data_IF_233253921139
#
_entry.id   IF_233253921139
#
_cell.length_a   1.000
_cell.length_b   1.000
_cell.length_c   1.000
_cell.angle_alpha   90.00
_cell.angle_beta   90.00
_cell.angle_gamma   90.00
#
_symmetry.space_group_name_H-M   'P 1'
#
loop_
_entity.id
_entity.type
_entity.pdbx_description
1 polymer ?
#
# COMPACT_ATOMS: atom_id res chain seq x y z
N UNK A 1 27.46 6.51 2.04
CA UNK A 1 26.38 5.77 2.69
C UNK A 1 25.79 5.54 0.97
N UNK A 2 25.10 4.31 0.28
CA UNK A 2 24.11 3.93 -0.40
C UNK A 2 23.19 3.78 0.00
N UNK A 3 21.63 3.70 -1.07
CA UNK A 3 20.50 4.03 -1.01
C UNK A 3 19.67 2.77 -1.72
N UNK A 4 19.00 1.81 -0.77
CA UNK A 4 18.38 0.94 -1.61
C UNK A 4 16.91 0.89 -1.62
N UNK A 5 15.77 0.35 -2.27
CA UNK A 5 14.33 -0.04 -2.05
C UNK A 5 14.49 -1.50 -1.85
N UNK A 6 13.25 -2.15 -1.09
CA UNK A 6 12.94 -3.04 -0.72
C UNK A 6 11.67 -3.41 -0.46
N UNK A 7 10.80 -4.30 -1.04
CA UNK A 7 10.00 -4.72 -0.58
C UNK A 7 9.64 -6.17 -0.15
N UNK A 8 8.83 -6.51 1.22
CA UNK A 8 8.81 -8.06 1.74
C UNK A 8 7.83 -8.15 1.95
N UNK A 9 7.11 -9.85 1.89
CA UNK A 9 5.74 -10.67 2.24
C UNK A 9 6.44 -10.68 3.52
N UNK A 10 5.97 -10.46 4.79
CA UNK A 10 6.14 -11.02 5.91
C UNK A 10 4.73 -11.41 6.67
N UNK A 11 4.88 -11.59 8.13
CA UNK A 11 3.61 -12.16 9.02
C UNK A 11 4.57 -10.94 10.18
N UNK A 12 3.22 -10.39 10.57
CA UNK A 12 3.32 -9.37 11.68
C UNK A 12 2.36 -10.06 13.12
N UNK A 13 2.68 -9.95 14.15
CA UNK A 13 1.80 -9.96 14.75
C UNK A 13 2.28 -8.46 16.00
N UNK A 14 1.62 -7.97 17.30
CA UNK A 14 1.91 -6.98 17.95
C UNK A 14 2.55 -7.36 18.99
N UNK A 15 4.00 -6.87 19.64
CA UNK A 15 4.73 -6.86 20.45
C UNK A 15 5.35 -6.24 20.87
N UNK A 16 5.18 -5.98 22.35
CA UNK A 16 6.15 -4.66 22.90
C UNK A 16 7.39 -4.95 22.80
N UNK A 17 8.70 -4.08 22.64
CA UNK A 17 9.82 -3.93 22.55
C UNK A 17 10.32 -4.86 23.91
N UNK A 18 9.94 -4.92 24.90
CA UNK A 18 10.73 -5.39 25.95
C UNK A 18 10.25 -7.26 25.83
N UNK A 19 9.19 -7.25 25.57
CA UNK A 19 8.75 -8.93 25.19
C UNK A 19 9.66 -9.48 23.82
N UNK A 20 9.73 -8.55 23.12
CA UNK A 20 10.70 -9.01 21.70
C UNK A 20 12.34 -9.09 22.50
N UNK A 21 12.77 -8.09 23.35
CA UNK A 21 14.32 -8.44 23.76
C UNK A 21 14.03 -9.77 24.59
N UNK A 22 13.04 -9.85 25.56
CA UNK A 22 12.90 -11.65 26.44
C UNK A 22 12.82 -12.45 25.23
N UNK A 23 11.90 -12.30 24.48
CA UNK A 23 12.30 -13.69 22.99
C UNK A 23 13.16 -13.89 22.50
N UNK A 24 14.27 -12.72 22.33
CA UNK A 24 15.95 -12.80 22.48
C UNK A 24 16.78 -13.32 22.73
N UNK A 25 16.42 -12.72 24.15
CA UNK A 25 17.71 -13.14 25.21
C UNK A 25 18.42 -11.85 25.39
N UNK A 26 17.87 -10.96 24.93
CA UNK A 26 18.54 -9.53 24.64
C UNK A 26 18.17 -8.68 25.76
N UNK A 27 19.40 -7.86 26.44
CA UNK A 27 19.32 -6.89 27.36
C UNK A 27 19.06 -5.90 26.62
N UNK A 28 17.61 -4.77 27.20
CA UNK A 28 17.29 -3.93 26.59
C UNK A 28 18.37 -2.61 27.12
N UNK A 29 18.61 -1.70 25.95
CA UNK A 29 19.27 -0.29 26.41
C UNK A 29 18.24 0.46 27.43
N UNK A 30 19.28 1.26 28.29
CA UNK A 30 19.11 1.98 29.01
C UNK A 30 18.71 2.90 28.56
N UNK A 31 18.06 3.46 27.38
CA UNK A 31 17.45 4.56 26.78
C UNK A 31 16.30 4.31 26.26
N UNK A 32 16.17 2.88 26.00
CA UNK A 32 15.09 2.09 25.36
C UNK A 32 14.11 1.43 26.66
N UNK A 33 12.76 2.01 25.90
CA UNK A 33 11.36 1.73 27.14
C UNK A 33 10.82 0.12 26.39
N UNK A 34 10.63 -0.45 27.48
CA UNK A 34 10.32 -2.19 27.72
C UNK A 34 8.74 -1.93 26.69
N UNK A 35 8.00 -1.01 27.41
CA UNK A 35 6.61 -0.70 26.94
C UNK A 35 6.15 -0.16 26.01
N UNK A 36 6.95 0.02 24.72
CA UNK A 36 6.92 0.61 23.30
C UNK A 36 6.22 -0.48 22.72
N UNK A 37 5.10 -0.07 22.39
CA UNK A 37 4.64 -0.63 21.36
C UNK A 37 4.94 -0.83 19.66
N UNK A 38 4.92 -2.03 19.15
CA UNK A 38 5.24 -2.75 18.04
C UNK A 38 5.06 -4.12 17.15
N UNK A 39 5.41 -4.20 16.48
CA UNK A 39 5.43 -5.87 15.76
C UNK A 39 6.68 -6.19 15.79
N UNK A 40 6.79 -7.83 16.38
CA UNK A 40 7.49 -9.09 15.75
C UNK A 40 7.15 -9.47 14.50
N UNK A 41 8.31 -9.12 13.68
CA UNK A 41 8.13 -9.40 12.29
C UNK A 41 8.65 -11.00 11.80
N UNK A 42 7.86 -11.73 11.21
CA UNK A 42 8.37 -13.39 10.83
C UNK A 42 8.86 -13.37 9.59
N UNK A 43 9.98 -13.43 8.51
CA UNK A 43 10.45 -13.66 7.58
C UNK A 43 10.28 -14.83 6.98
N UNK A 44 9.96 -15.31 5.27
CA UNK A 44 9.80 -16.37 5.10
C UNK A 44 11.01 -17.40 4.88
N UNK A 45 11.90 -17.04 5.73
CA UNK A 45 13.44 -17.82 5.31
C UNK A 45 13.82 -17.96 7.32
N UNK A 46 13.06 -17.73 8.25
CA UNK A 46 13.09 -17.98 10.02
C UNK A 46 13.56 -16.75 9.94
N UNK A 47 13.71 -15.84 9.65
CA UNK A 47 14.81 -14.33 9.97
C UNK A 47 13.45 -13.90 10.76
N UNK A 48 13.66 -13.08 11.86
CA UNK A 48 12.79 -12.15 12.82
C UNK A 48 13.73 -11.05 13.13
N UNK A 49 12.72 -9.98 13.27
CA UNK A 49 13.23 -8.57 13.42
C UNK A 49 11.88 -7.94 14.64
N UNK A 50 12.34 -6.97 15.26
CA UNK A 50 10.99 -6.01 15.35
C UNK A 50 11.04 -4.59 14.65
N UNK A 51 9.80 -4.05 14.77
CA UNK A 51 9.43 -2.84 14.39
C UNK A 51 8.57 -1.90 15.06
N UNK A 52 8.93 -1.10 15.75
CA UNK A 52 8.24 0.33 16.64
C UNK A 52 7.05 0.20 15.46
N UNK A 53 5.63 0.57 16.74
CA UNK A 53 4.16 0.85 16.10
C UNK A 53 3.90 1.56 14.85
N UNK A 54 3.94 2.90 14.94
CA UNK A 54 4.59 3.78 13.95
C UNK A 54 5.29 3.72 12.77
N UNK A 55 6.32 2.93 12.79
CA UNK A 55 7.24 2.66 11.69
C UNK A 55 6.58 1.72 10.91
N UNK A 56 5.64 0.57 11.72
CA UNK A 56 5.23 -0.47 10.85
C UNK A 56 4.16 -0.13 10.16
N UNK A 57 2.67 0.42 10.87
CA UNK A 57 1.68 1.08 10.16
C UNK A 57 1.96 1.95 9.30
N UNK A 58 3.32 2.42 8.99
CA UNK A 58 3.45 3.28 8.09
C UNK A 58 4.08 2.71 6.73
N UNK A 59 5.16 1.72 7.19
CA UNK A 59 6.03 1.28 6.14
C UNK A 59 5.27 0.28 5.68
N UNK A 60 3.84 -0.56 6.31
CA UNK A 60 3.26 -2.10 5.73
C UNK A 60 2.29 -2.04 5.40
N UNK A 61 1.92 -2.72 4.27
CA UNK A 61 0.26 -2.63 3.60
C UNK A 61 -0.28 -4.21 3.95
N UNK A 62 -1.50 -4.11 4.72
CA UNK A 62 -1.66 -5.74 5.13
C UNK A 62 -2.77 -6.41 4.02
N UNK A 63 -2.23 -7.42 3.50
CA UNK A 63 -3.13 -8.14 2.11
C UNK A 63 -3.90 -9.11 2.79
N UNK A 64 -4.79 -9.46 1.58
CA UNK A 64 -6.03 -10.49 1.99
C UNK A 64 -5.43 -11.81 2.07
N UNK A 65 -6.07 -12.88 2.72
CA UNK A 65 -5.48 -13.80 2.96
C UNK A 65 -6.41 -14.91 1.79
N UNK A 66 -5.45 -15.74 0.57
CA UNK A 66 -6.01 -16.42 0.28
C UNK A 66 -5.11 -17.57 -0.41
N UNK A 67 -5.46 -18.84 0.83
CA UNK A 67 -4.85 -20.54 0.82
C UNK A 67 -5.24 -21.02 -0.87
N UNK A 68 -6.05 -20.18 -1.47
CA UNK A 68 -5.97 -21.08 -3.06
C UNK A 68 -4.60 -20.77 -4.12
N UNK A 69 -3.68 -19.59 -3.24
CA UNK A 69 -2.83 -19.26 -4.31
C UNK A 69 -1.20 -19.65 -3.66
N UNK A 70 -0.35 -20.06 -4.21
CA UNK A 70 0.75 -20.59 -3.59
C UNK A 70 1.62 -19.30 -3.01
N UNK A 71 1.70 -17.90 -2.73
CA UNK A 71 1.90 -16.76 -2.35
C UNK A 71 0.76 -16.75 -0.66
N UNK A 72 -0.10 -17.33 -1.08
CA UNK A 72 -1.01 -17.63 0.25
C UNK A 72 -1.84 -16.05 0.57
N UNK A 73 -1.92 -14.86 -0.47
CA UNK A 73 -1.85 -13.90 -0.22
C UNK A 73 -2.75 -13.28 -1.70
N UNK A 74 -3.29 -12.20 -2.11
CA UNK A 74 -4.32 -11.55 -3.08
C UNK A 74 -4.53 -10.56 -2.84
N UNK A 75 -4.46 -9.58 -3.68
CA UNK A 75 -4.56 -8.20 -3.80
C UNK A 75 -6.03 -8.06 -4.10
N UNK A 76 -6.87 -7.37 -3.40
CA UNK A 76 -8.37 -7.52 -3.27
C UNK A 76 -8.73 -6.31 -4.15
N UNK A 77 -10.52 -6.14 -4.30
CA UNK A 77 -11.00 -4.98 -4.64
C UNK A 77 -11.05 -3.40 -3.56
N UNK A 78 -11.42 -4.25 -2.42
CA UNK A 78 -11.42 -3.74 -1.57
C UNK A 78 -10.50 -2.58 -1.29
N UNK A 79 -8.56 -3.58 -1.30
CA UNK A 79 -7.60 -2.94 -0.99
C UNK A 79 -7.11 -1.84 -2.43
N UNK A 80 -7.79 -2.34 -3.50
CA UNK A 80 -7.32 -0.76 -4.39
C UNK A 80 -8.72 0.51 -3.99
N UNK A 81 -9.33 0.09 -3.67
CA UNK A 81 -10.88 0.83 -3.53
C UNK A 81 -9.94 1.86 -1.96
N UNK A 82 -9.97 1.49 -1.02
CA UNK A 82 -9.15 1.57 0.32
C UNK A 82 -8.00 2.31 0.04
N UNK A 83 -6.89 1.78 -1.24
CA UNK A 83 -5.86 2.62 -1.03
C UNK A 83 -6.25 3.79 -1.85
N UNK A 84 -6.73 4.73 -2.23
CA UNK A 84 -7.39 5.90 -2.88
C UNK A 84 -7.60 6.65 -1.18
N UNK A 85 -6.98 7.56 -1.15
CA UNK A 85 -6.85 8.61 -0.12
C UNK A 85 -7.84 10.21 -0.02
N UNK A 86 -7.96 10.71 -1.51
CA UNK A 86 -9.07 11.36 -1.85
C UNK A 86 -8.56 11.53 -3.52
N UNK A 87 -9.66 12.00 -4.49
CA UNK A 87 -9.50 12.62 -5.69
C UNK A 87 -9.93 14.00 -5.84
N UNK A 88 -9.74 14.66 -6.94
CA UNK A 88 -10.24 16.32 -7.15
C UNK A 88 -10.59 15.92 -8.70
N UNK A 89 -11.98 16.45 -8.70
CA UNK A 89 -12.33 16.47 -10.09
C UNK A 89 -12.35 18.32 -11.16
N UNK A 90 -12.32 17.71 -12.19
CA UNK A 90 -12.19 19.49 -12.68
C UNK A 90 -12.51 18.91 -14.05
N UNK A 91 -13.23 19.77 -14.83
CA UNK A 91 -13.46 20.15 -16.10
C UNK A 91 -12.31 21.35 -16.91
N UNK A 92 -11.58 20.88 -17.61
CA UNK A 92 -10.29 20.89 -18.68
C UNK A 92 -11.09 21.90 -19.98
N UNK A 93 -11.15 23.12 -20.34
CA UNK A 93 -11.93 23.53 -21.39
C UNK A 93 -13.42 23.53 -21.03
N UNK A 94 -13.89 23.03 -22.54
CA UNK A 94 -15.36 22.83 -22.01
C UNK A 94 -15.84 21.35 -22.39
N UNK A 95 -15.19 20.26 -22.30
CA UNK A 95 -15.53 18.67 -22.88
C UNK A 95 -14.71 17.69 -21.98
N UNK A 96 -13.65 18.19 -21.77
CA UNK A 96 -12.61 17.05 -20.76
C UNK A 96 -12.44 17.25 -19.40
N UNK A 97 -13.07 16.25 -18.49
CA UNK A 97 -12.81 16.01 -17.57
C UNK A 97 -11.26 14.81 -17.16
N UNK A 98 -10.71 15.92 -16.28
CA UNK A 98 -9.87 15.75 -15.46
C UNK A 98 -9.64 15.08 -13.85
N UNK A 99 -9.26 13.93 -13.79
CA UNK A 99 -9.58 13.41 -12.66
C UNK A 99 -8.22 12.93 -11.88
N UNK A 100 -7.55 13.74 -10.61
CA UNK A 100 -6.38 13.96 -9.93
C UNK A 100 -6.87 12.65 -8.78
N UNK A 101 -6.17 11.53 -8.76
CA UNK A 101 -6.59 10.81 -7.55
C UNK A 101 -5.20 10.60 -6.73
N UNK A 102 -5.26 10.75 -5.37
CA UNK A 102 -4.34 11.14 -4.65
C UNK A 102 -4.27 9.31 -3.29
N UNK A 103 -3.31 8.70 -3.63
CA UNK A 103 -2.86 6.94 -2.75
C UNK A 103 -3.02 7.68 -1.60
N UNK A 104 -3.04 6.87 -0.62
CA UNK A 104 -2.59 6.79 0.33
C UNK A 104 -1.23 6.73 0.77
N UNK A 105 -0.17 6.63 0.32
CA UNK A 105 1.04 6.78 0.01
C UNK A 105 1.80 8.01 -0.13
N UNK A 106 0.75 9.29 -0.71
CA UNK A 106 1.05 10.03 -1.35
C UNK A 106 1.18 10.61 -3.09
N UNK A 107 1.79 8.86 -3.57
CA UNK A 107 1.52 8.91 -5.04
C UNK A 107 -0.24 9.70 -6.12
N UNK A 108 0.39 10.16 -6.49
CA UNK A 108 -0.27 11.10 -7.70
C UNK A 108 -0.55 10.03 -9.07
N UNK A 109 -2.02 9.46 -9.09
CA UNK A 109 -2.59 9.29 -10.44
C UNK A 109 -3.93 10.35 -11.33
N UNK A 110 -3.38 10.77 -12.35
CA UNK A 110 -4.08 11.69 -13.24
C UNK A 110 -4.36 10.75 -14.52
N UNK A 111 -6.36 11.44 -14.69
CA UNK A 111 -6.66 10.46 -15.62
C UNK A 111 -7.78 11.45 -16.05
N UNK A 112 -7.86 11.15 -18.04
CA UNK A 112 -9.01 12.37 -18.31
C UNK A 112 -9.87 11.24 -19.01
N UNK A 113 -11.06 12.19 -19.47
CA UNK A 113 -12.16 11.78 -20.50
C UNK A 113 -12.19 12.74 -20.93
N UNK A 114 -12.62 12.62 -22.57
CA UNK A 114 -13.23 13.91 -23.27
C UNK A 114 -14.33 13.33 -24.10
N UNK A 115 -15.36 13.75 -24.10
CA UNK A 115 -16.37 14.08 -25.25
C UNK A 115 -16.23 14.70 -26.38
N UNK A 116 -16.66 14.13 -27.73
CA UNK A 116 -16.58 14.42 -28.76
C UNK A 116 -16.88 15.73 -29.15
N UNK A 117 -18.41 16.29 -28.85
CA UNK A 117 -19.17 17.24 -28.42
C UNK A 117 -19.31 17.88 -27.21
N UNK A 118 -19.02 19.22 -27.31
CA UNK A 118 -19.21 20.00 -25.46
C UNK A 118 -21.11 19.55 -25.31
N UNK A 119 -21.88 19.39 -26.11
CA UNK A 119 -23.28 19.76 -25.94
C UNK A 119 -23.60 18.22 -24.78
N UNK A 120 -22.80 17.44 -25.41
CA UNK A 120 -22.89 15.98 -24.35
C UNK A 120 -22.00 15.50 -23.55
N UNK A 121 -21.55 16.96 -22.68
CA UNK A 121 -20.44 16.67 -21.77
C UNK A 121 -21.30 16.17 -20.52
N UNK A 122 -20.52 15.56 -19.62
CA UNK A 122 -21.33 15.24 -18.37
C UNK A 122 -19.78 15.57 -17.67
N UNK A 123 -19.33 15.70 -16.61
CA UNK A 123 -18.63 15.76 -15.52
C UNK A 123 -18.51 14.41 -14.89
N UNK A 124 -20.01 14.36 -14.52
CA UNK A 124 -19.90 13.03 -13.49
C UNK A 124 -19.63 11.73 -14.84
N UNK A 125 -20.28 11.90 -15.59
CA UNK A 125 -19.80 10.17 -16.17
C UNK A 125 -18.22 9.93 -17.00
N UNK A 126 -17.69 11.58 -17.26
CA UNK A 126 -15.89 11.35 -17.32
C UNK A 126 -15.00 10.71 -16.18
N UNK A 127 -15.74 11.55 -14.99
CA UNK A 127 -14.85 11.30 -13.71
C UNK A 127 -15.43 9.60 -13.71
N UNK A 128 -16.09 9.20 -13.43
CA UNK A 128 -16.92 7.66 -13.33
C UNK A 128 -15.66 6.29 -14.45
N UNK A 129 -15.57 7.34 -15.77
CA UNK A 129 -14.59 6.80 -16.69
C UNK A 129 -13.11 6.81 -16.33
N UNK A 130 -12.87 8.03 -15.57
CA UNK A 130 -11.35 7.93 -15.12
C UNK A 130 -11.05 6.98 -13.82
N UNK A 131 -12.06 6.80 -12.98
CA UNK A 131 -11.91 6.13 -12.03
C UNK A 131 -11.54 5.05 -12.50
N UNK A 132 -12.61 4.11 -12.93
CA UNK A 132 -12.11 2.87 -13.63
C UNK A 132 -10.74 2.69 -14.38
N UNK A 133 -10.10 3.59 -15.09
CA UNK A 133 -8.62 3.32 -15.08
C UNK A 133 -7.91 3.62 -14.32
N UNK A 134 -8.35 4.82 -13.26
CA UNK A 134 -7.34 4.74 -12.16
C UNK A 134 -7.67 3.56 -10.94
N UNK A 135 -8.41 3.27 -10.54
CA UNK A 135 -8.33 1.98 -9.97
C UNK A 135 -7.38 0.63 -10.83
N UNK A 136 -7.51 0.85 -12.30
CA UNK A 136 -6.96 -0.65 -13.17
C UNK A 136 -5.27 -0.40 -12.63
N UNK A 137 -5.17 0.99 -12.51
CA UNK A 137 -3.64 1.33 -12.43
C UNK A 137 -3.13 0.91 -11.09
N UNK A 138 -4.19 1.43 -9.64
CA UNK A 138 -3.62 1.02 -8.87
C UNK A 138 -3.47 -0.58 -8.73
N UNK A 139 -4.82 -1.08 -9.28
CA UNK A 139 -4.15 -2.97 -9.14
C UNK A 139 -2.90 -3.10 -9.85
N UNK A 140 -2.90 -2.68 -10.81
CA UNK A 140 -1.53 -2.54 -11.63
C UNK A 140 -0.31 -3.08 -10.52
N UNK A 141 -0.64 -1.60 -10.14
CA UNK A 141 1.20 -1.42 -8.58
C UNK A 141 0.95 -1.87 -7.59
N UNK A 142 -0.32 -2.64 -7.15
CA UNK A 142 -0.45 -3.27 -5.69
C UNK A 142 0.03 -4.50 -6.20
N UNK A 143 -0.59 -4.99 -7.86
CA UNK A 143 0.47 -6.69 -7.72
C UNK A 143 1.50 -6.23 -8.06
N UNK A 144 2.35 -5.01 -8.86
CA UNK A 144 3.57 -5.50 -9.33
C UNK A 144 4.27 -5.31 -7.72
N UNK A 145 3.85 -4.49 -6.50
CA UNK A 145 4.37 -4.68 -5.54
C UNK A 145 4.42 -6.11 -4.82
N UNK A 146 3.19 -6.40 -5.01
CA UNK A 146 3.12 -7.96 -4.50
C UNK A 146 3.91 -9.07 -4.66
N UNK A 147 3.78 -9.05 -6.29
CA UNK A 147 4.79 -9.82 -7.10
C UNK A 147 6.00 -9.44 -6.46
N UNK A 148 6.78 -8.42 -6.25
CA UNK A 148 8.10 -7.98 -6.15
C UNK A 148 8.38 -8.29 -4.30
N UNK A 149 7.25 -8.39 -3.63
CA UNK A 149 7.49 -8.70 -2.04
C UNK A 149 7.52 -10.20 -2.13
N UNK A 150 7.08 -11.30 -3.27
CA UNK A 150 6.94 -12.77 -2.96
C UNK A 150 8.33 -12.72 -3.97
N UNK A 151 8.63 -12.44 -5.10
CA UNK A 151 9.96 -13.13 -5.46
C UNK A 151 11.15 -12.44 -5.52
N UNK A 152 11.31 -11.05 -5.26
CA UNK A 152 11.89 -10.42 -5.00
C UNK A 152 12.74 -9.66 -6.88
N UNK A 153 13.51 -8.87 -6.60
CA UNK A 153 13.98 -8.70 -7.92
C UNK A 153 15.36 -9.16 -7.98
N UNK A 154 15.59 -9.64 -9.24
CA UNK A 154 16.54 -10.47 -9.62
C UNK A 154 17.58 -9.64 -10.97
#
# INVERSE_FOLDING_TARGET
MKKYIGTKLIEAEPMTRGEYNTYRGWQIPADEKPEDGGYLLKYPDGYVSWSPKEIFERAYLQVDDNENLPSGVSIGQKMVEEFVAYTETMTLGDRTTVVRCVLRNGFEIVESSACVDPKNYSEELGAEICMGKIKDKIWELLGFLLQTAWHGIR
#
